data_IF_728862933149
#
_entry.id   IF_728862933149
#
_cell.length_a   1.000
_cell.length_b   1.000
_cell.length_c   1.000
_cell.angle_alpha   90.00
_cell.angle_beta   90.00
_cell.angle_gamma   90.00
#
_symmetry.space_group_name_H-M   'P 1'
#
loop_
_entity.id
_entity.type
_entity.pdbx_description
1 polymer ?
#
# COMPACT_ATOMS: atom_id res chain seq x y z
N UNK A 1 15.73 -13.64 6.10
CA UNK A 1 14.03 -12.89 6.35
C UNK A 1 13.66 -12.42 5.22
N UNK A 2 13.10 -12.55 5.03
CA UNK A 2 11.81 -12.34 3.72
C UNK A 2 10.77 -11.27 4.09
N UNK A 3 11.14 -9.95 2.64
CA UNK A 3 10.68 -8.72 2.68
C UNK A 3 9.56 -8.26 1.90
N UNK A 4 8.92 -7.77 2.19
CA UNK A 4 6.96 -7.70 1.69
C UNK A 4 6.98 -6.12 1.52
N UNK A 5 6.65 -5.89 0.53
CA UNK A 5 6.36 -4.68 -0.03
C UNK A 5 4.99 -4.25 -0.32
N UNK A 6 4.53 -3.29 -0.37
CA UNK A 6 3.23 -2.90 -0.36
C UNK A 6 2.90 -1.61 -0.75
N UNK A 7 2.28 -1.29 -1.70
CA UNK A 7 2.21 0.21 -2.19
C UNK A 7 0.69 0.91 -2.02
N UNK A 8 0.28 2.18 -1.34
CA UNK A 8 -1.11 2.82 -1.14
C UNK A 8 -0.76 4.17 -1.57
N UNK A 9 -2.07 5.14 -1.37
CA UNK A 9 -2.25 6.14 -1.07
C UNK A 9 -2.39 6.47 0.52
N UNK A 10 -3.25 5.87 1.37
CA UNK A 10 -3.65 5.84 2.84
C UNK A 10 -3.67 7.19 2.93
N UNK A 11 -5.02 8.00 2.44
CA UNK A 11 -4.56 9.22 2.43
C UNK A 11 -5.75 9.30 3.94
N UNK A 12 -6.91 8.10 4.14
CA UNK A 12 -7.63 7.99 5.15
C UNK A 12 -7.47 6.86 5.67
N UNK A 13 -6.47 6.83 6.68
CA UNK A 13 -6.05 5.37 6.98
C UNK A 13 -7.26 4.94 8.06
N UNK A 14 -7.68 3.52 7.15
CA UNK A 14 -8.65 3.00 8.21
C UNK A 14 -8.50 1.14 8.54
N UNK A 15 -9.73 0.63 9.33
CA UNK A 15 -8.84 -0.91 9.93
C UNK A 15 -8.70 -1.52 8.30
N UNK A 16 -9.16 -1.43 7.22
CA UNK A 16 -9.18 -2.14 5.90
C UNK A 16 -7.70 -1.94 5.93
N UNK A 17 -7.14 -1.09 5.70
CA UNK A 17 -5.43 -0.58 5.90
C UNK A 17 -4.70 -1.75 6.70
N UNK A 18 -5.00 -1.56 7.68
CA UNK A 18 -4.40 -1.78 8.91
C UNK A 18 -4.41 -3.57 8.97
N UNK A 19 -5.60 -4.17 8.57
CA UNK A 19 -5.71 -5.37 8.61
C UNK A 19 -4.30 -5.53 6.68
N UNK A 20 -4.97 -5.37 6.02
CA UNK A 20 -3.82 -5.33 4.88
C UNK A 20 -2.49 -5.70 5.27
N UNK A 21 -1.74 -4.67 6.07
CA UNK A 21 -0.62 -4.63 6.78
C UNK A 21 -0.74 -5.93 7.91
N UNK A 22 -1.18 -6.23 8.35
CA UNK A 22 -1.40 -7.68 9.56
C UNK A 22 -1.43 -8.53 8.47
N UNK A 23 -2.23 -8.68 7.50
CA UNK A 23 -2.28 -10.00 6.99
C UNK A 23 -0.53 -9.69 5.58
N UNK A 24 -0.37 -8.87 5.21
CA UNK A 24 1.11 -9.01 4.49
C UNK A 24 2.15 -9.63 5.48
N UNK A 25 2.43 -9.03 6.99
CA UNK A 25 3.42 -8.99 7.62
C UNK A 25 3.29 -10.95 7.93
N UNK A 26 1.77 -11.60 8.00
CA UNK A 26 1.81 -12.45 8.59
C UNK A 26 1.34 -14.01 7.03
N UNK A 27 1.69 -13.46 5.81
CA UNK A 27 1.95 -14.31 4.89
C UNK A 27 2.91 -15.53 4.59
N UNK A 28 4.05 -15.26 5.54
CA UNK A 28 4.79 -16.31 5.48
C UNK A 28 4.77 -16.62 7.12
N UNK A 29 3.93 -17.30 7.71
CA UNK A 29 3.76 -17.59 9.17
C UNK A 29 5.64 -18.39 9.62
N UNK A 30 6.27 -19.25 9.10
CA UNK A 30 6.65 -19.76 9.53
C UNK A 30 8.01 -18.98 9.49
N UNK A 31 8.08 -18.44 8.53
CA UNK A 31 9.81 -17.41 8.67
C UNK A 31 9.63 -15.78 8.71
N UNK A 32 10.64 -15.09 9.52
CA UNK A 32 10.61 -14.08 9.97
C UNK A 32 10.38 -13.11 8.56
N UNK A 33 9.76 -12.03 9.10
CA UNK A 33 9.01 -11.13 7.77
C UNK A 33 9.17 -9.70 8.11
N UNK A 34 9.88 -8.90 7.30
CA UNK A 34 9.98 -7.36 7.17
C UNK A 34 8.75 -6.78 6.45
N UNK A 35 7.91 -6.21 6.64
CA UNK A 35 6.82 -5.51 5.58
C UNK A 35 7.92 -3.97 5.66
N UNK A 36 7.62 -3.28 4.59
CA UNK A 36 7.87 -2.48 4.02
C UNK A 36 6.89 -1.60 3.10
N UNK A 37 5.85 -0.30 3.49
CA UNK A 37 4.86 0.40 2.69
C UNK A 37 5.17 1.32 2.50
N UNK A 38 5.24 1.42 1.32
CA UNK A 38 5.69 2.71 0.22
C UNK A 38 4.04 3.56 0.13
N UNK A 39 4.08 4.81 0.44
CA UNK A 39 3.07 5.83 0.44
C UNK A 39 3.20 6.89 -0.47
N UNK A 40 2.55 7.15 -1.42
CA UNK A 40 2.28 7.71 -2.87
C UNK A 40 2.44 9.14 -2.27
N UNK A 41 3.89 9.80 -2.90
CA UNK A 41 3.89 11.10 -3.09
C UNK A 41 2.50 12.07 -2.99
N UNK A 42 2.53 13.08 -2.39
CA UNK A 42 1.06 13.71 -2.80
C UNK A 42 1.20 14.47 -3.88
N UNK A 43 2.14 15.23 -3.94
CA UNK A 43 2.43 16.31 -5.16
C UNK A 43 2.45 15.52 -6.43
N UNK A 44 2.64 14.26 -6.63
CA UNK A 44 3.06 13.57 -7.91
C UNK A 44 1.26 13.36 -8.13
N UNK A 45 0.47 12.79 -6.94
CA UNK A 45 -0.88 12.76 -7.07
C UNK A 45 -1.51 13.79 -8.00
N UNK A 46 -1.32 14.63 -7.18
CA UNK A 46 -2.40 16.28 -7.67
C UNK A 46 -1.51 16.54 -9.38
N UNK A 47 -0.17 15.81 -9.89
CA UNK A 47 0.12 16.19 -11.06
C UNK A 47 -0.48 15.29 -11.87
N UNK A 48 -0.89 14.27 -11.58
CA UNK A 48 -2.14 13.28 -12.63
C UNK A 48 -3.39 13.38 -12.20
N UNK A 49 -3.84 13.91 -11.23
CA UNK A 49 -5.38 14.36 -10.47
C UNK A 49 -5.24 15.44 -9.98
N UNK A 50 -5.18 16.80 -10.86
CA UNK A 50 -5.18 18.32 -10.23
C UNK A 50 -6.37 18.44 -9.59
N UNK A 51 -7.65 17.42 -9.63
CA UNK A 51 -8.84 18.13 -8.93
C UNK A 51 -8.84 16.59 -7.78
N UNK A 52 -8.11 15.80 -7.56
CA UNK A 52 -7.92 15.30 -6.32
C UNK A 52 -7.76 16.34 -4.95
N UNK A 53 -8.48 15.74 -3.47
CA UNK A 53 -8.54 16.89 -2.97
C UNK A 53 -7.85 15.18 -1.51
N UNK A 54 -6.83 15.97 -0.66
CA UNK A 54 -5.85 15.29 -0.24
C UNK A 54 -6.29 15.64 1.19
N UNK A 55 -6.62 14.75 2.42
CA UNK A 55 -7.13 14.99 3.60
C UNK A 55 -5.70 15.56 4.22
N UNK A 56 -4.52 14.50 4.24
CA UNK A 56 -3.30 14.73 4.54
C UNK A 56 -2.33 14.98 4.10
N UNK A 57 -1.06 15.01 4.31
CA UNK A 57 0.16 15.80 3.63
C UNK A 57 0.88 14.33 3.24
N UNK A 58 1.49 14.20 2.45
CA UNK A 58 2.55 12.97 2.14
C UNK A 58 3.51 12.54 4.09
N UNK A 59 4.24 13.49 4.31
CA UNK A 59 4.55 13.03 5.99
C UNK A 59 3.63 12.83 6.78
N UNK A 60 1.94 13.48 7.13
CA UNK A 60 1.42 13.20 8.19
C UNK A 60 0.60 11.58 7.85
N UNK A 61 0.94 11.43 6.32
CA UNK A 61 0.40 9.80 6.20
C UNK A 61 1.48 8.95 6.23
N UNK A 62 2.62 8.92 6.04
CA UNK A 62 3.52 8.59 6.65
C UNK A 62 3.96 7.98 7.72
N UNK A 63 3.75 9.20 8.44
CA UNK A 63 3.87 9.17 10.07
C UNK A 63 2.78 7.99 10.72
N UNK A 64 1.14 7.79 9.84
CA UNK A 64 -0.08 7.42 10.68
C UNK A 64 0.66 5.67 10.04
N UNK A 65 0.75 5.45 8.55
CA UNK A 65 1.31 4.67 8.25
C UNK A 65 2.87 3.81 9.15
N UNK A 66 3.57 4.45 9.60
CA UNK A 66 4.56 3.81 10.65
C UNK A 66 4.23 3.92 11.60
N UNK A 67 3.18 4.29 12.29
CA UNK A 67 2.78 3.74 13.68
C UNK A 67 1.88 2.73 13.59
N UNK A 68 1.71 2.37 12.94
CA UNK A 68 0.79 1.08 12.54
C UNK A 68 2.20 -0.39 13.16
N UNK A 69 1.71 -1.43 13.90
CA UNK A 69 2.39 -2.21 15.09
C UNK A 69 3.08 -3.30 13.80
N UNK A 70 2.44 -3.36 12.62
CA UNK A 70 3.05 -4.26 11.63
C UNK A 70 4.11 -3.83 10.56
N UNK A 71 4.08 -2.66 10.61
CA UNK A 71 5.42 -1.98 9.52
C UNK A 71 6.08 -1.43 10.38
N UNK A 72 7.01 -2.51 9.40
CA UNK A 72 8.61 -2.21 9.48
C UNK A 72 9.63 -1.17 9.34
N UNK A 73 8.64 -0.37 8.16
CA UNK A 73 9.62 0.77 7.19
C UNK A 73 8.28 1.17 6.23
N UNK A 74 9.06 2.49 6.24
CA UNK A 74 7.54 3.20 5.59
C UNK A 74 8.54 4.72 4.49
N UNK A 75 7.90 4.23 3.02
CA UNK A 75 9.13 4.97 2.04
C UNK A 75 7.79 5.97 1.03
N UNK A 76 8.33 6.74 0.24
CA UNK A 76 7.85 7.23 -0.55
C UNK A 76 7.86 6.83 -1.39
N UNK A 77 6.70 7.19 -2.34
CA UNK A 77 6.94 6.81 -4.08
C UNK A 77 6.17 7.62 -4.79
N UNK A 78 6.57 7.78 -6.09
CA UNK A 78 5.95 8.39 -7.21
C UNK A 78 5.30 7.37 -7.81
N UNK A 79 6.26 6.67 -8.76
CA UNK A 79 5.53 5.86 -9.91
C UNK A 79 5.50 4.51 -9.28
N UNK A 80 4.45 3.63 -9.22
CA UNK A 80 4.85 2.45 -8.64
C UNK A 80 6.13 1.83 -9.88
N UNK A 81 5.67 1.26 -10.78
CA UNK A 81 6.08 0.59 -11.95
C UNK A 81 7.96 1.22 -12.22
N UNK A 82 8.57 2.12 -11.91
CA UNK A 82 9.30 2.82 -11.72
C UNK A 82 9.75 1.94 -10.53
N UNK A 83 9.02 3.23 -9.42
CA UNK A 83 10.37 3.17 -7.88
C UNK A 83 10.01 1.38 -7.37
N UNK A 84 9.10 0.53 -7.88
CA UNK A 84 9.41 -0.53 -7.51
C UNK A 84 10.55 -1.72 -7.88
N UNK A 85 11.88 -0.90 -8.80
CA UNK A 85 12.58 -1.55 -9.22
C UNK A 85 13.89 -1.40 -8.49
N UNK A 86 13.64 -0.05 -7.22
CA UNK A 86 14.55 0.70 -6.46
C UNK A 86 14.76 0.18 -5.11
N UNK A 87 14.14 -0.13 -4.87
CA UNK A 87 13.87 -1.19 -3.71
C UNK A 87 13.67 -2.57 -3.21
N UNK A 88 14.68 -2.82 -2.40
CA UNK A 88 14.98 -4.28 -2.00
C UNK A 88 13.74 -4.66 -1.83
N UNK A 89 12.94 -5.97 -2.14
CA UNK A 89 12.10 -7.02 -1.48
C UNK A 89 12.35 -8.10 -2.06
N UNK A 90 11.09 -8.83 -1.60
CA UNK A 90 10.91 -10.49 -2.11
C UNK A 90 9.71 -10.44 -2.55
N UNK A 91 8.73 -10.09 -2.14
CA UNK A 91 7.30 -10.32 -2.14
C UNK A 91 6.32 -8.98 -2.48
N UNK A 92 6.19 -8.80 -3.74
CA UNK A 92 4.80 -7.75 -3.69
C UNK A 92 3.10 -8.05 -3.31
N UNK A 93 2.93 -7.46 -2.35
CA UNK A 93 1.58 -7.33 -1.35
C UNK A 93 0.83 -6.43 -2.14
N UNK A 94 -0.22 -6.62 -3.11
CA UNK A 94 -0.82 -6.14 -3.84
C UNK A 94 -2.39 -6.39 -3.30
N UNK A 95 -3.46 -5.07 -3.43
CA UNK A 95 -4.61 -4.77 -2.95
C UNK A 95 -5.50 -5.84 -4.20
N UNK A 96 -6.71 -6.28 -4.40
CA UNK A 96 -7.41 -6.20 -5.44
C UNK A 96 -7.79 -5.40 -6.43
N UNK A 97 -7.96 -3.99 -5.81
CA UNK A 97 -8.22 -3.12 -6.55
C UNK A 97 -7.48 -1.91 -7.35
N UNK A 98 -5.89 -2.33 -7.18
CA UNK A 98 -4.72 -2.23 -7.60
C UNK A 98 -4.44 -2.79 -9.23
N UNK A 99 -5.29 -2.44 -10.33
CA UNK A 99 -5.33 -3.11 -11.28
C UNK A 99 -4.50 -1.83 -12.50
N UNK A 100 -4.38 -0.43 -12.33
CA UNK A 100 -4.23 0.50 -13.31
C UNK A 100 -2.98 -0.25 -13.64
N UNK A 101 -2.58 0.26 -15.37
CA UNK A 101 -1.56 0.24 -16.10
C UNK A 101 -0.22 0.01 -14.89
N UNK A 102 0.11 1.27 -14.46
CA UNK A 102 1.44 0.99 -13.48
C UNK A 102 1.46 -0.10 -12.42
N UNK A 103 0.77 -0.69 -11.73
CA UNK A 103 0.21 -2.03 -11.10
C UNK A 103 0.77 -3.35 -11.64
N UNK A 104 0.37 -3.26 -13.46
CA UNK A 104 0.15 -4.37 -13.92
C UNK A 104 1.60 -4.31 -14.40
N UNK A 105 2.42 -3.18 -15.04
CA UNK A 105 3.86 -2.66 -15.08
C UNK A 105 4.64 -3.72 -14.02
N UNK A 106 4.27 -3.36 -12.87
CA UNK A 106 4.83 -3.78 -11.84
C UNK A 106 5.00 -5.30 -11.36
N UNK A 107 3.65 -5.81 -11.41
CA UNK A 107 3.61 -7.69 -11.55
C UNK A 107 4.48 -7.82 -12.00
N UNK A 108 4.42 -7.64 -13.72
CA UNK A 108 5.28 -7.89 -14.82
C UNK A 108 6.92 -7.94 -14.87
N UNK A 109 7.34 -6.99 -14.23
CA UNK A 109 8.34 -6.59 -13.61
C UNK A 109 9.11 -7.67 -12.51
N UNK A 110 7.94 -7.88 -11.70
CA UNK A 110 8.41 -8.68 -10.48
C UNK A 110 8.51 -10.60 -11.28
N UNK A 111 7.82 -10.50 -12.22
CA UNK A 111 7.41 -12.09 -12.74
C UNK A 111 8.85 -12.34 -13.48
N UNK A 112 9.38 -11.29 -14.20
CA UNK A 112 10.84 -11.48 -14.90
C UNK A 112 11.37 -10.68 -13.85
N UNK A 113 11.96 -10.57 -12.96
CA UNK A 113 13.02 -11.11 -11.97
C UNK A 113 12.47 -11.49 -10.64
N UNK A 114 11.75 -12.76 -10.63
CA UNK A 114 12.15 -13.82 -9.82
C UNK A 114 11.49 -13.30 -8.42
N UNK A 115 10.77 -12.45 -8.46
CA UNK A 115 9.88 -11.87 -7.25
C UNK A 115 8.24 -12.28 -6.91
N UNK A 116 7.41 -12.67 -6.03
CA UNK A 116 6.64 -13.09 -6.03
C UNK A 116 5.78 -12.04 -5.71
N UNK A 117 4.39 -12.78 -6.18
CA UNK A 117 3.39 -11.37 -6.31
C UNK A 117 2.53 -12.13 -5.42
N UNK A 118 1.77 -11.56 -4.53
CA UNK A 118 0.59 -12.14 -3.74
C UNK A 118 -0.76 -11.34 -3.57
N UNK A 119 -1.99 -11.40 -3.98
CA UNK A 119 -3.16 -10.34 -4.01
C UNK A 119 -3.51 -11.08 -2.44
N UNK A 120 -3.77 -9.95 -1.80
CA UNK A 120 -4.11 -9.85 -0.54
C UNK A 120 -5.90 -9.52 -0.50
N UNK A 121 -7.20 -10.22 -0.39
CA UNK A 121 -8.28 -9.56 -0.40
C UNK A 121 -8.52 -8.92 0.22
N UNK A 122 -9.83 -8.47 0.01
CA UNK A 122 -10.10 -6.84 0.68
C UNK A 122 -11.16 -7.42 1.87
N UNK A 123 -11.01 -6.71 2.85
CA UNK A 123 -12.04 -7.10 4.32
C UNK A 123 -13.28 -6.16 3.76
N UNK A 124 -13.86 -7.32 3.78
CA UNK A 124 -15.65 -7.25 3.17
C UNK A 124 -15.95 -6.52 4.07
N UNK A 125 -16.69 -5.10 3.10
CA UNK A 125 -17.45 -4.57 4.25
C UNK A 125 -16.91 -3.31 4.69
N UNK A 126 -15.56 -3.07 4.74
CA UNK A 126 -14.86 -1.91 5.09
C UNK A 126 -14.40 -1.14 3.93
N UNK A 127 -13.99 0.37 3.88
CA UNK A 127 -13.96 0.67 3.02
C UNK A 127 -13.94 2.33 3.56
N UNK A 128 -12.99 3.24 2.98
CA UNK A 128 -13.07 4.99 3.40
C UNK A 128 -15.02 5.37 3.09
N UNK A 129 -15.84 5.04 1.60
CA UNK A 129 -16.61 5.52 1.41
C UNK A 129 -17.48 5.43 2.64
N UNK A 130 -17.64 3.64 3.29
CA UNK A 130 -18.36 2.99 4.15
C UNK A 130 -18.61 3.60 5.54
N UNK A 131 -16.60 4.64 5.89
CA UNK A 131 -16.53 5.42 6.58
C UNK A 131 -17.16 6.56 7.01
N UNK A 132 -17.15 7.34 5.13
CA UNK A 132 -17.49 8.64 5.25
C UNK A 132 -19.27 8.52 5.17
N UNK A 133 -20.26 7.12 5.22
CA UNK A 133 -21.68 7.01 5.15
C UNK A 133 -22.19 7.28 6.86
N UNK A 134 -21.13 6.62 7.35
CA UNK A 134 -21.60 6.59 8.85
C UNK A 134 -21.12 7.58 9.75
N UNK A 135 -20.04 8.46 9.18
CA UNK A 135 -20.07 9.83 9.44
C UNK A 135 -21.42 11.08 8.88
N UNK A 136 -21.84 10.56 8.19
CA UNK A 136 -23.36 11.46 8.28
C UNK A 136 -24.55 11.15 8.76
N UNK A 137 -24.68 9.76 9.41
CA UNK A 137 -25.37 9.82 9.87
C UNK A 137 -25.13 9.90 11.29
N UNK A 138 -24.26 10.45 11.67
CA UNK A 138 -24.09 11.01 13.40
C UNK A 138 -24.83 12.78 12.90
#
# INVERSE_FOLDING_TARGET
>A
MKTILTFGVYDMLHIGHILLFKHAKELFPDEECRLIVAVQDGDFILKYKPGAKMVYTTEERMFMVSSVRWVDEVVSYRDVDVDIQNIVFDVFAKGPDQLHLGFQSAVDWCKKNGKDVVVIPRTEGISSTKLREYSKLK
#
